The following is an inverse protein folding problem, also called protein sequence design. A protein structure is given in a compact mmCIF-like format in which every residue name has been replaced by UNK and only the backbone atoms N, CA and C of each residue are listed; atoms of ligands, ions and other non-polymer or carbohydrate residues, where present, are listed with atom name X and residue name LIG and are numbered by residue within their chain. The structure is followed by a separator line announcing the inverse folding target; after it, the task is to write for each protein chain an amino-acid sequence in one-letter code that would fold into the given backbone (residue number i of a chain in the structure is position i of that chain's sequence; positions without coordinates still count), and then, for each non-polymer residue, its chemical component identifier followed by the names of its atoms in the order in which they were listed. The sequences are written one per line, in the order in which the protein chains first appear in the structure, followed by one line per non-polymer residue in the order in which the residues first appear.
data_IF_563259557626
#
_entry.id   IF_563259557626
#
_cell.length_a   1.000
_cell.length_b   1.000
_cell.length_c   1.000
_cell.angle_alpha   90.00
_cell.angle_beta   90.00
_cell.angle_gamma   90.00
#
_symmetry.space_group_name_H-M   'P 1'
#
loop_
_entity.id
_entity.type
_entity.pdbx_description
1 polymer ?
#
# COMPACT_ATOMS: atom_id res chain seq x y z
N UNK A 1 -11.14 36.59 6.79
CA UNK A 1 -11.70 36.13 5.55
C UNK A 1 -12.27 34.79 5.27
N UNK A 2 -13.57 34.52 5.58
CA UNK A 2 -14.39 33.07 5.24
C UNK A 2 -14.42 32.85 3.78
N UNK A 3 -14.05 31.52 4.01
CA UNK A 3 -13.99 30.84 2.07
C UNK A 3 -15.12 30.15 1.99
N UNK A 4 -16.19 30.96 1.40
CA UNK A 4 -17.71 30.34 1.14
C UNK A 4 -17.42 29.21 0.48
N UNK A 5 -18.36 27.91 1.30
CA UNK A 5 -17.71 26.88 0.75
C UNK A 5 -18.45 26.54 -0.48
N UNK A 6 -18.04 26.56 -1.15
CA UNK A 6 -18.63 26.54 -2.87
C UNK A 6 -19.27 25.63 -3.22
N UNK A 7 -19.80 24.46 -2.40
CA UNK A 7 -20.62 23.74 -2.63
C UNK A 7 -22.29 24.14 -1.76
N UNK A 8 -22.06 25.17 -1.61
CA UNK A 8 -23.30 25.49 -0.53
C UNK A 8 -24.68 25.80 -0.69
N UNK A 9 -24.69 26.00 -2.06
CA UNK A 9 -25.74 26.91 -3.17
C UNK A 9 -26.55 25.37 -3.66
N UNK A 10 -25.63 24.68 -3.65
CA UNK A 10 -26.14 23.04 -4.67
C UNK A 10 -26.98 22.35 -3.93
N UNK A 11 -28.05 21.58 -4.36
CA UNK A 11 -28.87 20.63 -3.86
C UNK A 11 -28.36 19.25 -3.30
N UNK A 12 -28.62 18.72 -2.59
CA UNK A 12 -28.52 17.43 -1.76
C UNK A 12 -28.08 16.31 -2.59
N UNK A 13 -28.84 16.12 -3.69
CA UNK A 13 -28.42 15.03 -5.12
C UNK A 13 -27.46 15.84 -5.66
N UNK A 14 -26.84 17.07 -6.13
CA UNK A 14 -25.91 17.68 -6.69
C UNK A 14 -24.68 17.53 -6.02
N UNK A 15 -25.14 18.06 -4.77
CA UNK A 15 -23.19 17.29 -4.06
C UNK A 15 -23.50 16.08 -3.79
N UNK A 16 -24.19 15.21 -3.48
CA UNK A 16 -23.53 13.62 -3.60
C UNK A 16 -22.75 13.07 -5.05
N UNK A 17 -23.65 13.85 -6.05
CA UNK A 17 -23.28 13.35 -7.30
C UNK A 17 -21.45 13.84 -7.62
N UNK A 18 -21.37 15.20 -7.13
CA UNK A 18 -20.05 16.21 -7.30
C UNK A 18 -19.16 15.36 -6.51
N UNK A 19 -19.40 15.03 -5.14
CA UNK A 19 -18.64 14.46 -3.96
C UNK A 19 -18.08 12.77 -4.12
N UNK A 20 -19.15 12.28 -5.07
CA UNK A 20 -18.64 11.13 -5.65
C UNK A 20 -18.32 11.06 -7.12
N UNK A 21 -18.23 11.89 -7.67
CA UNK A 21 -17.46 11.99 -8.89
C UNK A 21 -16.03 12.37 -8.47
N UNK A 22 -16.10 13.09 -7.15
CA UNK A 22 -14.73 13.80 -6.57
C UNK A 22 -13.77 12.18 -5.92
N UNK A 23 -14.69 11.38 -5.34
CA UNK A 23 -13.90 10.45 -4.50
C UNK A 23 -13.55 9.24 -6.03
N UNK A 24 -14.15 9.37 -6.67
CA UNK A 24 -14.06 8.65 -8.13
C UNK A 24 -12.81 8.54 -8.81
N UNK A 25 -12.57 10.08 -9.12
CA UNK A 25 -11.32 10.78 -9.62
C UNK A 25 -9.94 10.46 -8.88
N UNK A 26 -10.35 10.58 -7.28
CA UNK A 26 -9.13 10.18 -6.26
C UNK A 26 -8.68 8.96 -6.06
N UNK A 27 -9.88 7.83 -6.21
CA UNK A 27 -9.46 6.64 -6.68
C UNK A 27 -8.73 6.11 -7.83
N UNK A 28 -8.96 6.85 -8.91
CA UNK A 28 -8.11 6.62 -10.21
C UNK A 28 -7.15 7.09 -10.11
N UNK A 29 -6.31 8.61 -9.20
CA UNK A 29 -5.44 8.91 -9.16
C UNK A 29 -4.21 7.93 -7.97
N UNK A 30 -4.60 7.80 -7.76
CA UNK A 30 -4.27 6.66 -6.22
C UNK A 30 -3.94 5.56 -6.71
N UNK A 31 -4.41 5.16 -7.91
CA UNK A 31 -4.36 3.54 -8.83
C UNK A 31 -2.69 4.28 -9.51
N UNK A 32 -2.01 4.90 -10.12
CA UNK A 32 -0.97 5.83 -10.49
C UNK A 32 -0.20 5.75 -9.90
N UNK A 33 -0.62 6.76 -8.60
CA UNK A 33 0.52 7.57 -7.59
C UNK A 33 0.65 6.70 -6.38
N UNK A 34 1.57 6.34 -5.55
CA UNK A 34 1.66 5.69 -4.42
C UNK A 34 1.34 6.86 -3.09
N UNK A 35 1.66 8.06 -3.49
CA UNK A 35 1.81 8.79 -2.27
C UNK A 35 -0.17 9.08 -1.97
N UNK A 36 -1.02 8.82 -3.02
CA UNK A 36 -2.44 9.15 -2.84
C UNK A 36 -2.78 8.12 -2.24
N UNK A 37 -2.37 6.53 -3.26
CA UNK A 37 -2.52 5.32 -2.63
C UNK A 37 -2.66 5.02 -0.99
N UNK A 38 -1.69 5.96 -0.29
CA UNK A 38 -2.12 6.11 1.25
C UNK A 38 -3.15 6.77 1.67
N UNK A 39 -3.73 7.71 1.13
CA UNK A 39 -5.04 7.96 1.93
C UNK A 39 -5.86 7.00 1.94
N UNK A 40 -6.23 5.81 1.21
CA UNK A 40 -6.79 4.42 1.43
C UNK A 40 -6.40 3.56 2.23
N UNK A 41 -5.01 3.67 3.11
CA UNK A 41 -4.39 2.55 3.07
C UNK A 41 -4.83 2.65 4.81
N UNK A 42 -5.20 1.61 5.46
CA UNK A 42 -5.97 1.55 6.75
C UNK A 42 -4.85 0.41 7.51
N UNK A 43 -4.37 0.25 8.66
CA UNK A 43 -3.15 -0.25 9.78
C UNK A 43 -3.67 -0.89 10.43
N UNK A 44 -3.17 -1.44 11.56
CA UNK A 44 -3.59 -2.23 13.12
C UNK A 44 -2.41 -1.42 13.75
N UNK A 45 -3.27 -0.65 14.88
CA UNK A 45 -2.92 0.10 15.27
C UNK A 45 -2.33 -0.66 17.32
N UNK A 46 -1.19 -1.04 17.55
CA UNK A 46 -0.94 -2.07 18.55
C UNK A 46 -1.30 -1.62 19.89
N UNK A 47 -2.03 -0.82 19.77
CA UNK A 47 -2.49 -0.21 21.29
C UNK A 47 -4.06 -0.31 21.89
N UNK A 48 -4.30 -0.92 23.30
CA UNK A 48 -5.31 -1.56 23.40
C UNK A 48 -6.62 0.01 22.99
N UNK A 49 -7.70 -0.63 22.57
CA UNK A 49 -8.62 0.14 21.93
C UNK A 49 -8.66 1.07 20.88
N UNK A 50 -7.30 0.98 19.66
CA UNK A 50 -7.62 1.95 18.62
C UNK A 50 -8.01 1.15 17.47
N UNK A 51 -7.36 -0.37 17.55
CA UNK A 51 -7.75 -0.96 16.56
C UNK A 51 -7.32 -0.87 14.89
N UNK A 52 -7.90 -1.14 14.33
CA UNK A 52 -7.53 -0.22 12.52
C UNK A 52 -7.97 0.93 12.50
N UNK A 53 -6.51 1.82 12.02
CA UNK A 53 -6.87 3.26 11.82
C UNK A 53 -6.21 3.31 10.28
N UNK A 54 -6.56 4.86 9.94
CA UNK A 54 -6.32 5.52 8.95
C UNK A 54 -4.45 5.50 8.81
N UNK A 55 -3.64 5.38 7.88
CA UNK A 55 -2.13 5.66 8.06
C UNK A 55 -2.01 7.05 7.60
N UNK A 56 -1.53 7.20 8.13
CA UNK A 56 -1.09 9.23 8.62
C UNK A 56 0.04 9.42 7.90
N UNK A 57 0.04 10.41 7.07
CA UNK A 57 1.03 10.85 6.20
C UNK A 57 2.24 11.60 6.67
N UNK A 58 2.75 10.43 7.58
CA UNK A 58 3.94 12.13 8.09
C UNK A 58 4.92 12.55 7.62
N UNK A 59 5.16 13.31 7.53
CA UNK A 59 6.17 14.61 6.42
C UNK A 59 7.48 14.04 6.51
N UNK A 60 8.33 13.01 6.98
CA UNK A 60 9.26 12.46 6.89
C UNK A 60 8.77 11.20 5.89
N UNK A 61 7.95 10.71 5.79
CA UNK A 61 7.73 9.96 4.75
C UNK A 61 7.90 10.09 3.01
N UNK A 62 7.25 11.46 2.92
CA UNK A 62 7.32 12.66 1.42
C UNK A 62 8.45 11.94 1.10
N UNK A 63 9.95 12.10 1.59
CA UNK A 63 10.81 12.16 0.94
C UNK A 63 10.84 10.21 0.53
N UNK A 64 11.01 9.41 1.47
CA UNK A 64 10.52 8.10 1.02
C UNK A 64 9.79 7.77 0.16
N UNK A 65 8.76 8.21 0.15
CA UNK A 65 7.58 7.59 -1.45
C UNK A 65 8.40 8.69 -2.63
N UNK A 66 9.25 9.45 -3.19
CA UNK A 66 9.79 9.72 -3.67
C UNK A 66 10.82 8.92 -3.98
N UNK A 67 12.40 8.70 -3.05
CA UNK A 67 12.99 8.10 -2.98
C UNK A 67 12.28 6.37 -3.69
N UNK A 68 11.33 5.68 -3.29
CA UNK A 68 10.98 4.36 -3.55
C UNK A 68 11.09 4.74 -5.23
N UNK A 69 10.20 5.55 -5.81
CA UNK A 69 9.72 5.47 -7.30
C UNK A 69 10.80 6.25 -7.95
N UNK A 70 11.74 6.67 -7.35
CA UNK A 70 12.85 7.29 -8.86
C UNK A 70 14.66 6.78 -8.62
N UNK A 71 14.25 5.86 -7.07
CA UNK A 71 16.22 5.41 -7.07
C UNK A 71 15.87 3.45 -6.86
N UNK A 72 16.75 3.01 -7.69
CA UNK A 72 16.80 1.75 -7.44
C UNK A 72 17.46 0.62 -6.16
N UNK A 73 18.30 1.85 -5.34
CA UNK A 73 18.48 1.27 -4.34
C UNK A 73 18.07 2.54 -3.10
N UNK A 74 17.45 2.11 -1.70
CA UNK A 74 16.87 2.61 -0.54
C UNK A 74 18.02 2.40 0.81
N UNK A 75 18.60 2.36 1.28
CA UNK A 75 18.91 2.26 2.55
C UNK A 75 18.22 3.21 3.35
N UNK A 76 17.68 2.62 4.45
CA UNK A 76 16.80 3.21 5.28
C UNK A 76 16.70 3.00 6.88
N UNK A 77 17.77 4.42 7.40
CA UNK A 77 18.21 3.92 8.90
C UNK A 77 17.15 4.61 9.82
N UNK A 78 16.09 4.28 10.60
CA UNK A 78 15.16 4.93 11.33
C UNK A 78 14.96 4.04 12.66
N UNK A 79 14.16 4.92 13.75
CA UNK A 79 13.93 4.58 15.00
C UNK A 79 12.70 3.64 14.09
N UNK A 80 12.79 2.69 15.56
CA UNK A 80 11.02 2.17 15.65
C UNK A 80 9.84 2.90 15.62
N UNK A 81 9.16 2.10 15.60
CA UNK A 81 7.25 3.04 15.31
C UNK A 81 7.55 4.14 14.14
N UNK A 82 7.95 3.98 13.10
CA UNK A 82 7.91 4.97 12.32
C UNK A 82 6.93 5.13 11.13
N UNK A 83 6.14 3.89 11.49
CA UNK A 83 5.10 3.64 10.03
C UNK A 83 5.88 2.81 8.87
N UNK A 84 7.34 2.84 8.86
CA UNK A 84 8.11 2.38 7.75
C UNK A 84 7.40 1.11 7.29
N UNK A 85 7.27 0.27 8.36
CA UNK A 85 6.92 -0.94 7.60
C UNK A 85 5.81 -1.41 7.62
N UNK A 86 4.73 -0.64 7.51
CA UNK A 86 3.38 -0.63 6.66
C UNK A 86 3.20 0.68 5.84
N UNK A 87 4.27 1.11 5.54
CA UNK A 87 4.58 2.40 4.06
C UNK A 87 4.90 1.28 3.42
N UNK A 88 6.25 0.41 3.48
CA UNK A 88 7.03 -0.74 2.52
C UNK A 88 5.80 -1.57 2.14
N UNK A 89 5.13 -2.00 2.60
CA UNK A 89 3.63 -3.27 2.99
C UNK A 89 3.18 -2.62 1.43
N UNK A 90 2.49 -1.40 1.89
CA UNK A 90 1.80 -0.52 1.44
C UNK A 90 2.12 -0.46 -0.15
N UNK A 91 3.73 0.23 -0.42
CA UNK A 91 4.26 0.39 -1.28
C UNK A 91 4.39 -1.27 -2.63
N UNK A 92 4.87 -2.35 -1.83
CA UNK A 92 4.90 -3.67 -2.27
C UNK A 92 3.24 -4.01 -2.90
N UNK A 93 2.57 -3.68 -1.72
CA UNK A 93 0.76 -3.81 -2.39
C UNK A 93 0.26 -3.11 -3.59
N UNK A 94 1.03 -2.03 -3.69
CA UNK A 94 0.27 -0.94 -4.65
C UNK A 94 1.38 -1.96 -5.70
N UNK A 95 1.97 -2.15 -5.58
CA UNK A 95 2.79 -2.32 -7.40
C UNK A 95 2.25 -3.58 -7.50
N UNK A 96 1.70 -4.31 -6.79
CA UNK A 96 1.28 -5.78 -7.32
C UNK A 96 0.18 -5.74 -7.99
N UNK A 97 -0.46 -4.40 -7.21
CA UNK A 97 -1.96 -4.49 -7.94
C UNK A 97 -1.83 -3.76 -8.86
N UNK A 98 -1.18 -2.53 -9.26
CA UNK A 98 -1.58 -1.37 -10.32
C UNK A 98 -0.45 -1.66 -11.26
N UNK A 99 0.84 -2.23 -10.85
CA UNK A 99 1.76 -2.51 -11.95
C UNK A 99 2.02 -3.73 -12.61
N UNK A 100 1.86 -3.68 -14.07
CA UNK A 100 1.54 -4.84 -14.49
C UNK A 100 2.98 -5.92 -14.50
N UNK A 101 3.22 -7.58 -14.20
CA UNK A 101 4.32 -7.96 -13.80
C UNK A 101 4.89 -8.03 -13.10
N UNK A 102 4.64 -6.83 -11.75
CA UNK A 102 5.53 -6.76 -10.95
C UNK A 102 5.70 -8.25 -9.99
N UNK A 103 6.59 -8.82 -9.69
CA UNK A 103 7.42 -9.54 -9.07
C UNK A 103 8.19 -9.03 -7.20
N UNK A 104 7.25 -8.90 -6.00
CA UNK A 104 7.82 -8.07 -5.10
C UNK A 104 8.01 -9.84 -4.13
N UNK A 105 9.48 -9.51 -3.63
CA UNK A 105 10.31 -10.08 -2.70
C UNK A 105 9.80 -9.62 -0.99
N UNK A 106 9.43 -10.04 -0.46
CA UNK A 106 9.68 -9.87 1.05
C UNK A 106 10.54 -10.73 2.15
N UNK A 107 11.76 -9.81 2.08
CA UNK A 107 12.75 -10.79 3.04
C UNK A 107 13.14 -9.87 4.41
N UNK A 108 13.45 -11.12 4.97
CA UNK A 108 13.71 -10.92 6.55
C UNK A 108 14.88 -11.92 7.10
N UNK A 109 15.20 -11.45 7.82
CA UNK A 109 15.89 -12.66 8.84
C UNK A 109 15.31 -14.01 9.05
N UNK A 110 14.38 -14.41 9.33
CA UNK A 110 13.59 -14.99 9.51
C UNK A 110 12.39 -15.45 8.65
N UNK A 111 11.72 -16.25 8.06
CA UNK A 111 10.43 -16.62 7.85
C UNK A 111 9.31 -16.30 8.20
N UNK A 112 9.54 -16.07 9.49
CA UNK A 112 8.34 -15.79 10.48
C UNK A 112 8.16 -13.69 10.12
N UNK A 113 9.12 -13.32 10.26
CA UNK A 113 9.10 -12.10 10.07
C UNK A 113 8.65 -11.87 8.88
N UNK A 114 9.13 -12.37 7.43
CA UNK A 114 8.57 -11.89 5.99
C UNK A 114 7.46 -12.36 5.86
N UNK A 115 6.65 -13.15 6.88
CA UNK A 115 5.41 -13.79 6.93
C UNK A 115 5.04 -12.60 7.43
N UNK A 116 5.36 -11.74 8.64
CA UNK A 116 4.52 -10.86 9.30
C UNK A 116 4.41 -9.44 8.62
N UNK A 117 5.34 -9.30 7.60
CA UNK A 117 5.30 -7.95 6.47
C UNK A 117 4.27 -8.30 5.65
N UNK A 118 4.53 -9.27 4.81
CA UNK A 118 2.77 -10.31 4.33
C UNK A 118 1.50 -9.95 4.82
N UNK A 119 1.81 -10.46 6.08
CA UNK A 119 -0.01 -10.18 6.86
C UNK A 119 -0.43 -8.96 6.66
N UNK A 120 0.68 -7.72 6.77
CA UNK A 120 0.37 -6.47 6.34
C UNK A 120 -0.08 -6.01 5.51
N UNK A 121 0.24 -6.19 3.74
CA UNK A 121 0.04 -6.16 2.90
C UNK A 121 -1.32 -6.65 2.54
N UNK A 122 -1.64 -7.96 3.24
CA UNK A 122 -3.10 -8.76 3.09
C UNK A 122 -4.19 -8.25 4.21
N UNK A 123 -3.42 -7.37 5.15
CA UNK A 123 -4.16 -6.14 5.86
C UNK A 123 -4.75 -5.15 5.55
N UNK A 124 -4.13 -4.49 4.76
CA UNK A 124 -4.56 -3.11 4.33
C UNK A 124 -5.09 -3.63 2.73
N UNK A 125 -5.00 -4.87 2.07
CA UNK A 125 -5.78 -5.19 1.19
C UNK A 125 -7.38 -5.38 1.53
N UNK A 126 -7.78 -6.51 2.21
CA UNK A 126 -8.83 -6.76 3.06
C UNK A 126 -9.35 -5.45 3.48
N UNK A 127 -9.01 -4.32 4.15
CA UNK A 127 -9.29 -2.96 4.52
C UNK A 127 -9.46 -1.62 3.18
N UNK A 128 -9.23 -2.19 2.15
CA UNK A 128 -9.14 -1.32 1.07
C UNK A 128 -10.69 -0.97 0.64
N UNK A 129 -10.85 0.13 0.13
CA UNK A 129 -12.49 0.33 -0.56
C UNK A 129 -12.70 -0.54 -1.71
N UNK A 130 -13.29 -1.36 -2.09
CA UNK A 130 -13.92 -2.63 -3.01
C UNK A 130 -13.47 -2.20 -4.38
N UNK A 131 -14.25 -0.85 -4.64
CA UNK A 131 -13.65 -0.05 -5.56
C UNK A 131 -12.10 -0.10 -5.90
N UNK A 132 -11.40 -0.16 -5.22
CA UNK A 132 -9.36 -0.37 -4.95
C UNK A 132 -9.22 -1.57 -4.93
N UNK A 133 -9.89 -2.25 -4.68
CA UNK A 133 -9.28 -3.94 -5.07
C UNK A 133 -9.08 -4.50 -6.29
N UNK A 134 -7.89 -5.25 -6.32
CA UNK A 134 -7.91 -5.92 -7.55
C UNK A 134 -8.01 -7.52 -7.38
N UNK A 135 -8.53 -8.04 -8.19
CA UNK A 135 -8.72 -9.67 -8.26
C UNK A 135 -7.60 -10.51 -6.82
N UNK A 136 -7.78 -11.03 -6.06
CA UNK A 136 -6.85 -12.17 -5.32
C UNK A 136 -6.90 -13.40 -5.93
N UNK A 137 -6.35 -14.14 -6.07
CA UNK A 137 -5.84 -15.35 -6.71
C UNK A 137 -5.54 -16.29 -6.32
N UNK A 138 -4.34 -16.04 -5.28
CA UNK A 138 -3.80 -16.99 -4.83
C UNK A 138 -3.84 -15.98 -3.48
N UNK A 139 -4.08 -16.41 -2.00
CA UNK A 139 -3.70 -15.73 -0.84
C UNK A 139 -3.45 -16.99 0.15
N UNK A 140 -1.85 -17.08 0.47
CA UNK A 140 -1.35 -17.95 1.28
C UNK A 140 -0.63 -17.69 2.13
N UNK A 141 -0.31 -17.93 3.21
CA UNK A 141 1.11 -17.08 4.31
C UNK A 141 2.24 -16.93 3.60
N UNK A 142 2.62 -17.53 2.39
CA UNK A 142 3.81 -17.04 2.06
C UNK A 142 3.65 -16.22 0.44
N UNK A 143 2.58 -16.09 -0.12
CA UNK A 143 2.31 -15.44 -1.04
C UNK A 143 1.18 -14.95 -1.28
N UNK A 144 0.70 -13.49 -2.30
CA UNK A 144 -0.07 -12.98 -2.84
C UNK A 144 0.07 -13.15 -4.33
N UNK A 145 -1.18 -13.10 -5.13
CA UNK A 145 -1.21 -13.40 -6.60
C UNK A 145 -3.00 -12.88 -7.25
N UNK A 146 -2.21 -11.29 -7.66
CA UNK A 146 -3.11 -11.01 -8.57
C UNK A 146 -2.61 -11.16 -9.84
N UNK A 147 -4.33 -12.13 -10.64
CA UNK A 147 -4.28 -12.84 -12.10
C UNK A 147 -4.31 -11.57 -12.75
N UNK A 148 -5.08 -10.75 -12.63
CA UNK A 148 -5.38 -9.57 -13.54
C UNK A 148 -4.17 -8.18 -14.13
N UNK A 149 -3.43 -8.49 -12.93
CA UNK A 149 -1.67 -8.00 -13.61
C UNK A 149 -0.56 -8.86 -13.30
N UNK A 150 -0.58 -10.04 -13.35
CA UNK A 150 0.25 -11.15 -13.75
C UNK A 150 0.98 -11.17 -12.43
N UNK A 151 0.65 -10.38 -11.16
CA UNK A 151 1.97 -10.05 -10.22
C UNK A 151 1.76 -10.68 -9.03
N UNK A 152 2.84 -10.99 -7.95
CA UNK A 152 2.66 -11.57 -6.81
C UNK A 152 3.51 -10.94 -5.72
N UNK A 153 3.03 -10.97 -4.40
CA UNK A 153 3.90 -10.53 -3.57
C UNK A 153 4.43 -12.10 -2.71
N UNK A 154 5.88 -12.05 -2.76
CA UNK A 154 6.40 -13.36 -1.71
C UNK A 154 7.42 -13.56 -0.69
N UNK A 155 6.89 -14.05 0.75
CA UNK A 155 7.65 -13.70 1.41
C UNK A 155 8.47 -14.78 1.75
N UNK A 156 9.78 -14.45 1.77
CA UNK A 156 11.05 -15.32 2.01
C UNK A 156 11.67 -14.82 2.81
N UNK A 157 12.34 -16.31 3.42
CA UNK A 157 14.12 -16.21 4.74
C UNK A 157 14.42 -15.23 3.74
N UNK A 158 15.36 -14.37 4.18
CA UNK A 158 16.79 -13.80 3.86
C UNK A 158 17.91 -15.02 3.54
N UNK A 159 18.14 -16.14 2.94
CA UNK A 159 18.80 -16.73 2.78
C UNK A 159 20.04 -16.72 1.21
N UNK A 160 20.91 -17.18 1.33
CA UNK A 160 22.07 -17.17 0.03
C UNK A 160 21.40 -17.14 -0.68
N UNK A 161 20.06 -17.97 -1.09
CA UNK A 161 19.54 -18.63 -2.04
C UNK A 161 18.28 -17.85 -2.49
N UNK A 162 17.46 -17.20 -1.25
CA UNK A 162 16.69 -16.51 -1.59
C UNK A 162 16.46 -15.32 -2.85
N UNK A 163 15.15 -15.51 -3.91
CA UNK A 163 15.29 -14.91 -5.08
C UNK A 163 16.41 -14.89 -6.24
N UNK A 164 16.80 -15.58 -6.18
CA UNK A 164 17.94 -16.60 -7.00
C UNK A 164 17.19 -16.82 -8.22
N UNK A 165 15.74 -17.32 -8.39
CA UNK A 165 14.85 -17.95 -8.90
C UNK A 165 13.97 -16.91 -10.33
N UNK A 166 13.78 -15.41 -9.31
CA UNK A 166 13.06 -15.10 -10.20
C UNK A 166 13.85 -13.23 -9.86
N UNK A 167 12.91 -12.75 -11.15
CA UNK A 167 13.69 -11.62 -11.56
C UNK A 167 12.33 -10.50 -10.83
N UNK A 168 13.00 -10.06 -9.39
CA UNK A 168 11.81 -9.20 -8.60
C UNK A 168 12.35 -7.98 -9.15
N UNK A 169 11.01 -7.01 -9.29
CA UNK A 169 10.97 -5.68 -9.33
C UNK A 169 11.11 -4.57 -8.09
N UNK A 170 10.86 -5.50 -7.05
CA UNK A 170 10.87 -4.82 -5.59
C UNK A 170 11.54 -5.98 -4.84
N UNK A 171 12.59 -5.23 -4.20
CA UNK A 171 12.42 -6.52 -2.84
C UNK A 171 12.77 -5.58 -1.86
N UNK A 172 12.03 -6.14 -0.44
CA UNK A 172 11.92 -5.35 0.77
C UNK A 172 12.18 -5.98 1.71
#
# INVERSE_FOLDING_TARGET
MTIADPISGLSEEQKTLILGAGASAHAELAKRDFWHFLDFVKILEPQPGRGTISFERWPHLTEVCHILETKKLLVWLKSRQTGASWMLAAYGLWMAMYKQGSVVLLLSQGEDEAKKLLAKCRFIYENLDPNMQVTLGTDSRQELYFPETGSSISALPSTEKAGRSSTASLVI
#
